data_IF_021016707218
#
_entry.id   IF_021016707218
#
_cell.length_a   1.000
_cell.length_b   1.000
_cell.length_c   1.000
_cell.angle_alpha   90.00
_cell.angle_beta   90.00
_cell.angle_gamma   90.00
#
_symmetry.space_group_name_H-M   'P 1'
#
loop_
_entity.id
_entity.type
_entity.pdbx_description
1 polymer ?
#
# COMPACT_ATOMS: atom_id res chain seq x y z
N UNK A 1 7.98 14.80 -20.14
CA UNK A 1 8.87 14.57 -18.84
C UNK A 1 10.15 13.98 -19.19
N UNK A 2 10.55 14.60 -18.07
CA UNK A 2 12.48 13.82 -17.82
C UNK A 2 12.25 12.67 -17.23
N UNK A 3 12.54 11.07 -17.61
CA UNK A 3 12.68 10.49 -17.40
C UNK A 3 13.07 10.79 -15.64
N UNK A 4 12.66 9.80 -14.86
CA UNK A 4 13.14 9.80 -13.62
C UNK A 4 13.33 8.27 -13.02
N UNK A 5 14.08 7.85 -12.27
CA UNK A 5 14.23 6.47 -11.23
C UNK A 5 13.60 6.47 -10.07
N UNK A 6 12.20 5.83 -9.83
CA UNK A 6 11.48 6.00 -8.98
C UNK A 6 11.22 4.62 -8.28
N UNK A 7 11.83 4.33 -6.90
CA UNK A 7 11.95 3.08 -6.17
C UNK A 7 10.25 2.91 -5.26
N UNK A 8 9.49 2.63 -5.78
CA UNK A 8 7.99 1.90 -4.68
C UNK A 8 8.23 1.05 -3.53
N UNK A 9 8.39 1.25 -2.60
CA UNK A 9 7.97 0.51 -1.61
C UNK A 9 6.55 0.43 -0.50
N UNK A 10 5.85 -1.18 -0.61
CA UNK A 10 4.96 -1.44 -0.22
C UNK A 10 5.01 -2.72 0.49
N UNK A 11 4.28 -2.70 1.65
CA UNK A 11 4.29 -4.23 2.00
C UNK A 11 3.30 -5.14 1.24
N UNK A 12 2.54 -4.55 0.09
CA UNK A 12 1.88 -5.34 -0.29
C UNK A 12 1.75 -4.82 -1.76
N UNK A 13 1.84 -5.82 -2.57
CA UNK A 13 2.00 -5.65 -4.31
C UNK A 13 0.94 -6.60 -4.72
N UNK A 14 -0.38 -6.93 -5.44
CA UNK A 14 -0.62 -7.38 -6.35
C UNK A 14 0.28 -7.63 -7.68
N UNK A 15 0.30 -8.94 -8.51
CA UNK A 15 -0.49 -10.39 -7.67
C UNK A 15 0.55 -11.17 -6.15
N UNK A 16 1.46 -10.56 -5.93
CA UNK A 16 2.26 -11.59 -5.13
C UNK A 16 2.02 -11.39 -4.03
N UNK A 17 1.14 -10.78 -3.01
CA UNK A 17 0.65 -10.59 -1.79
C UNK A 17 -0.45 -9.11 -1.89
N UNK A 18 -1.63 -9.46 -0.85
CA UNK A 18 -2.93 -8.52 -0.99
C UNK A 18 -3.38 -9.15 0.71
N UNK A 19 -3.37 -7.77 1.25
CA UNK A 19 -4.57 -7.69 2.14
C UNK A 19 -5.45 -6.72 1.85
N UNK A 20 -4.95 -5.14 1.43
CA UNK A 20 -5.95 -4.41 0.88
C UNK A 20 -5.92 -3.54 -0.59
N UNK A 21 -6.34 -2.78 -0.55
CA UNK A 21 -6.08 -1.32 -1.82
C UNK A 21 -4.89 -1.01 -2.06
N UNK A 22 -4.03 -0.59 -1.32
CA UNK A 22 -2.83 -0.41 -1.42
C UNK A 22 -1.86 -1.61 -2.04
N UNK A 23 -2.40 -2.69 -2.38
CA UNK A 23 -1.99 -4.02 -3.55
C UNK A 23 -2.46 -3.21 -4.28
N UNK A 24 -2.96 -3.62 -4.98
CA UNK A 24 -3.99 -2.65 -5.89
C UNK A 24 -3.34 -1.41 -6.51
N UNK A 25 -3.19 -0.78 -5.92
CA UNK A 25 -2.34 0.71 -5.86
C UNK A 25 -0.61 0.01 -6.10
N UNK A 26 -0.23 -0.34 -5.87
CA UNK A 26 1.29 -0.46 -5.59
C UNK A 26 1.86 -1.99 -6.83
N UNK A 27 0.54 -2.26 -7.62
CA UNK A 27 0.25 -3.39 -8.57
C UNK A 27 0.31 -2.53 -9.76
N UNK A 28 -0.44 -1.21 -9.93
CA UNK A 28 -1.19 -0.44 -11.14
C UNK A 28 -0.29 0.68 -11.31
N UNK A 29 -0.13 1.42 -10.41
CA UNK A 29 0.86 2.81 -10.18
C UNK A 29 2.59 1.98 -11.50
N UNK A 30 2.81 1.42 -10.62
CA UNK A 30 4.05 1.19 -11.00
C UNK A 30 3.89 0.57 -12.99
N UNK A 31 3.11 0.45 -13.51
CA UNK A 31 3.24 -0.23 -14.37
C UNK A 31 3.08 1.18 -15.43
N UNK A 32 1.74 2.19 -14.69
CA UNK A 32 1.61 2.94 -15.48
C UNK A 32 2.94 4.58 -15.77
N UNK A 33 3.67 4.09 -14.98
CA UNK A 33 4.32 4.95 -14.55
C UNK A 33 5.90 4.92 -15.40
N UNK A 34 6.40 3.28 -15.44
CA UNK A 34 6.99 2.47 -16.30
C UNK A 34 6.29 2.61 -17.90
N UNK A 35 5.18 2.72 -18.40
CA UNK A 35 4.49 3.24 -19.56
C UNK A 35 4.62 4.81 -20.20
N UNK A 36 4.93 5.51 -18.97
CA UNK A 36 5.20 6.98 -19.60
C UNK A 36 6.91 7.31 -19.65
N UNK A 37 7.25 6.16 -19.25
CA UNK A 37 8.73 6.25 -20.10
C UNK A 37 9.97 6.33 -18.50
N UNK A 38 9.43 6.44 -17.54
CA UNK A 38 10.13 6.49 -16.30
C UNK A 38 10.70 4.73 -15.94
N UNK A 39 12.13 4.87 -15.25
CA UNK A 39 12.48 3.78 -14.62
C UNK A 39 12.15 3.66 -13.10
N UNK A 40 10.98 2.35 -13.60
CA UNK A 40 9.91 2.16 -12.07
C UNK A 40 10.65 0.63 -11.34
N UNK A 41 10.89 0.69 -10.16
CA UNK A 41 11.43 -0.28 -9.08
C UNK A 41 10.19 -0.76 -8.35
N UNK A 42 9.81 -1.51 -7.44
CA UNK A 42 8.81 -1.49 -6.90
C UNK A 42 10.33 -2.64 -5.74
N UNK A 43 9.81 -2.36 -4.31
CA UNK A 43 10.37 -3.37 -3.35
C UNK A 43 8.99 -3.70 -1.85
N UNK A 44 9.05 -5.19 -1.72
CA UNK A 44 8.07 -5.21 -0.90
C UNK A 44 8.86 -6.82 -0.05
N UNK A 45 8.14 -6.67 1.10
CA UNK A 45 8.92 -8.23 1.82
C UNK A 45 8.33 -9.51 1.17
N UNK A 46 9.25 -10.14 1.40
CA UNK A 46 8.82 -11.69 0.60
C UNK A 46 7.85 -12.45 1.73
N UNK A 47 7.16 -12.52 1.93
CA UNK A 47 6.13 -13.33 2.55
C UNK A 47 5.63 -14.80 2.29
N UNK A 48 5.07 -15.73 3.14
CA UNK A 48 5.02 -17.40 2.62
C UNK A 48 3.92 -17.46 1.23
N UNK A 49 3.04 -16.49 0.87
CA UNK A 49 2.43 -16.17 0.08
C UNK A 49 3.31 -15.84 -1.18
N UNK A 50 4.02 -15.54 -1.29
CA UNK A 50 4.52 -15.25 -2.72
C UNK A 50 5.54 -16.13 -2.73
N UNK A 51 4.66 -16.75 -4.13
CA UNK A 51 5.62 -18.25 -4.19
C UNK A 51 7.20 -18.51 -5.52
N UNK A 52 8.00 -18.12 -4.81
CA UNK A 52 9.07 -18.20 -5.79
C UNK A 52 8.79 -18.84 -7.16
N UNK A 53 8.65 -19.92 -7.18
CA UNK A 53 8.68 -20.67 -8.27
C UNK A 53 7.75 -20.00 -9.43
N UNK A 54 6.26 -19.96 -9.02
CA UNK A 54 5.50 -19.51 -9.54
C UNK A 54 5.79 -18.16 -10.21
N UNK A 55 6.46 -17.20 -9.99
CA UNK A 55 6.65 -16.09 -10.08
C UNK A 55 8.19 -15.85 -10.58
N UNK A 56 8.84 -16.95 -10.84
CA UNK A 56 10.27 -17.06 -11.62
C UNK A 56 11.25 -16.26 -10.43
N UNK A 57 11.25 -16.32 -9.20
CA UNK A 57 12.57 -15.56 -8.48
C UNK A 57 13.62 -16.03 -8.50
N UNK A 58 14.60 -15.01 -8.40
CA UNK A 58 16.11 -14.94 -8.73
C UNK A 58 16.74 -14.49 -7.69
N UNK A 59 17.35 -15.58 -7.27
CA UNK A 59 18.17 -14.55 -5.64
C UNK A 59 19.46 -14.05 -6.45
N UNK A 60 19.33 -12.77 -5.93
CA UNK A 60 20.58 -11.75 -6.29
C UNK A 60 21.89 -12.63 -5.49
N UNK A 61 22.99 -12.12 -5.93
CA UNK A 61 24.21 -12.70 -5.50
C UNK A 61 24.53 -11.73 -3.81
N UNK A 62 24.85 -12.00 -3.64
CA UNK A 62 25.41 -11.60 -1.46
C UNK A 62 24.23 -11.62 -0.90
N UNK A 63 24.28 -11.26 0.37
CA UNK A 63 23.65 -11.04 1.31
C UNK A 63 23.26 -9.60 1.39
N UNK A 64 22.14 -8.90 1.99
CA UNK A 64 21.47 -7.50 2.17
C UNK A 64 21.77 -7.33 3.79
N UNK A 65 23.04 -6.73 3.92
CA UNK A 65 23.57 -5.97 5.64
C UNK A 65 22.13 -5.13 5.93
N UNK A 66 21.49 -5.25 6.69
CA UNK A 66 20.58 -4.23 7.34
C UNK A 66 20.87 -3.73 8.60
N UNK A 67 22.14 -3.06 8.71
CA UNK A 67 22.12 -2.68 10.37
C UNK A 67 20.57 -2.34 11.30
N UNK A 68 20.32 -2.70 12.04
CA UNK A 68 19.34 -2.67 12.93
C UNK A 68 19.78 -2.36 14.57
N UNK A 69 20.54 -1.13 14.96
CA UNK A 69 21.03 -0.08 15.82
C UNK A 69 21.63 -1.52 17.29
N UNK A 70 21.01 -1.24 18.19
CA UNK A 70 21.25 -1.61 19.29
C UNK A 70 21.23 -3.41 19.49
N UNK A 71 20.32 -4.19 18.37
CA UNK A 71 20.32 -4.97 17.95
C UNK A 71 20.85 -5.77 16.64
N UNK A 72 22.15 -5.21 16.68
CA UNK A 72 23.26 -5.10 15.67
C UNK A 72 22.68 -5.78 14.08
N UNK A 73 23.41 -6.51 13.38
CA UNK A 73 23.32 -6.44 11.66
C UNK A 73 22.26 -7.64 11.64
N UNK A 74 21.07 -7.82 10.90
CA UNK A 74 20.43 -8.51 10.18
C UNK A 74 20.79 -8.64 9.06
N UNK A 75 21.11 -10.00 8.26
CA UNK A 75 21.15 -10.35 6.99
C UNK A 75 20.33 -11.00 6.11
N UNK A 76 19.88 -10.58 5.22
CA UNK A 76 18.90 -10.93 4.62
C UNK A 76 18.88 -11.53 3.19
N UNK A 77 18.30 -12.43 2.40
CA UNK A 77 18.22 -12.52 1.41
C UNK A 77 17.31 -11.67 0.09
N UNK A 78 17.56 -11.29 -1.19
CA UNK A 78 17.14 -10.46 -1.70
C UNK A 78 17.02 -11.43 -2.98
N UNK A 79 15.21 -11.56 -3.25
CA UNK A 79 15.10 -11.86 -4.67
C UNK A 79 14.66 -11.16 -5.86
N UNK A 80 14.69 -11.07 -6.79
CA UNK A 80 14.41 -10.49 -7.78
C UNK A 80 13.05 -11.08 -8.87
N UNK A 81 12.47 -10.49 -9.41
CA UNK A 81 11.34 -10.54 -10.49
C UNK A 81 10.58 -9.71 -10.66
N UNK A 82 9.55 -9.92 -11.83
CA UNK A 82 9.06 -8.91 -12.60
C UNK A 82 7.36 -8.88 -12.26
N UNK A 83 6.95 -7.50 -12.62
CA UNK A 83 5.55 -7.51 -12.11
C UNK A 83 4.96 -8.17 -13.36
N UNK A 84 4.06 -9.05 -13.12
CA UNK A 84 3.53 -9.93 -14.39
C UNK A 84 2.58 -8.72 -15.66
N UNK A 85 3.21 -9.05 -16.66
CA UNK A 85 2.62 -8.38 -17.91
C UNK A 85 3.30 -7.02 -17.72
N UNK A 86 4.42 -6.91 -17.28
CA UNK A 86 5.21 -5.77 -17.75
C UNK A 86 6.84 -5.98 -17.73
N UNK A 87 7.39 -5.18 -17.81
CA UNK A 87 9.17 -4.86 -17.30
C UNK A 87 9.58 -4.45 -16.20
N UNK A 88 8.31 -3.57 -15.47
CA UNK A 88 8.65 -3.35 -14.10
C UNK A 88 9.31 -4.24 -12.97
N UNK A 89 11.07 -4.40 -12.73
CA UNK A 89 11.12 -4.83 -11.57
C UNK A 89 11.03 -4.76 -10.02
N UNK A 90 11.42 -6.04 -9.82
CA UNK A 90 10.39 -6.06 -8.22
C UNK A 90 11.36 -6.71 -7.27
N UNK A 91 11.84 -6.08 -6.50
CA UNK A 91 12.47 -6.71 -5.30
C UNK A 91 11.92 -7.36 -3.85
N UNK A 92 12.28 -8.59 -3.69
CA UNK A 92 11.65 -9.15 -2.29
C UNK A 92 12.58 -9.29 -1.47
N UNK A 93 12.39 -8.44 -0.49
CA UNK A 93 13.23 -8.79 0.71
C UNK A 93 13.00 -10.13 2.01
N UNK A 94 14.06 -10.80 1.89
CA UNK A 94 13.79 -12.29 2.55
C UNK A 94 14.40 -12.32 3.55
N UNK A 95 13.83 -12.11 4.97
CA UNK A 95 14.26 -12.51 5.51
C UNK A 95 13.30 -13.27 6.88
N UNK A 96 13.75 -14.04 6.64
CA UNK A 96 12.88 -15.30 7.62
C UNK A 96 12.29 -15.34 9.09
N UNK A 97 13.08 -14.57 9.95
CA UNK A 97 12.97 -14.26 11.28
C UNK A 97 11.30 -13.13 11.42
N UNK A 98 11.26 -12.24 10.28
CA UNK A 98 10.04 -11.23 10.01
C UNK A 98 9.32 -11.58 8.88
N UNK A 99 9.49 -12.34 7.88
CA UNK A 99 8.60 -12.76 7.09
C UNK A 99 8.66 -14.01 6.58
N UNK A 100 8.99 -14.71 6.93
CA UNK A 100 8.74 -16.13 7.14
C UNK A 100 7.68 -16.85 7.74
N UNK A 101 6.21 -15.84 7.31
CA UNK A 101 4.92 -16.00 7.99
C UNK A 101 3.97 -16.04 6.19
N UNK A 102 2.42 -16.03 6.72
CA UNK A 102 1.57 -16.34 5.93
C UNK A 102 1.23 -14.79 6.08
N UNK A 103 0.42 -14.18 7.20
CA UNK A 103 0.09 -13.09 7.22
C UNK A 103 1.52 -12.25 6.98
N UNK A 104 0.98 -10.78 6.59
CA UNK A 104 1.34 -9.91 6.26
C UNK A 104 1.79 -9.11 7.68
N UNK A 105 0.89 -8.35 8.44
CA UNK A 105 1.11 -7.53 9.85
C UNK A 105 0.24 -8.19 10.30
N UNK A 106 -0.80 -9.07 10.49
CA UNK A 106 -1.57 -9.38 11.41
C UNK A 106 -1.70 -11.26 10.82
N UNK A 107 -2.17 -11.80 11.78
CA UNK A 107 -2.70 -13.39 11.76
C UNK A 107 -4.10 -13.10 12.50
N UNK A 108 -4.74 -13.89 11.81
CA UNK A 108 -6.58 -13.80 12.80
C UNK A 108 -7.10 -12.88 13.00
N UNK A 109 -6.30 -11.53 12.54
CA UNK A 109 -7.02 -10.19 13.45
C UNK A 109 -6.06 -9.66 14.56
N UNK A 110 -5.16 -10.36 15.15
CA UNK A 110 -4.47 -9.98 15.37
C UNK A 110 -2.95 -9.50 14.74
N UNK A 111 -2.50 -8.16 15.56
CA UNK A 111 -0.87 -7.85 15.01
C UNK A 111 -0.04 -8.62 15.49
N UNK A 112 0.90 -8.76 14.90
CA UNK A 112 2.31 -9.42 15.47
C UNK A 112 2.87 -8.09 16.01
N UNK A 113 3.62 -8.91 17.11
CA UNK A 113 3.82 -7.82 18.34
C UNK A 113 5.54 -7.49 17.80
N UNK A 114 6.11 -7.34 16.84
CA UNK A 114 7.33 -7.67 16.32
C UNK A 114 7.04 -6.33 15.16
N UNK A 115 6.29 -6.20 14.57
CA UNK A 115 5.35 -5.00 14.07
C UNK A 115 6.56 -4.21 13.60
N UNK A 116 7.07 -3.73 14.90
CA UNK A 116 7.70 -2.18 14.54
C UNK A 116 9.21 -2.70 14.09
N UNK A 117 9.99 -4.05 14.56
CA UNK A 117 11.33 -4.12 14.08
C UNK A 117 10.87 -4.35 12.68
N UNK A 118 9.94 -5.39 12.42
CA UNK A 118 9.98 -6.09 10.61
C UNK A 118 9.55 -4.71 10.05
N UNK A 119 8.67 -3.59 10.04
CA UNK A 119 8.86 -2.51 9.12
C UNK A 119 9.70 -1.61 9.33
N UNK A 120 10.55 -1.19 10.31
CA UNK A 120 11.66 -0.48 10.74
C UNK A 120 13.22 -1.60 10.00
N UNK A 121 12.98 -2.65 9.91
CA UNK A 121 13.70 -3.53 8.91
C UNK A 121 13.26 -3.40 7.35
N UNK A 122 12.61 -3.57 7.07
CA UNK A 122 11.77 -3.44 5.86
C UNK A 122 12.21 -2.18 5.22
N UNK A 123 12.35 -0.72 5.91
CA UNK A 123 12.42 0.67 5.49
C UNK A 123 13.99 0.45 5.51
N UNK A 124 14.77 0.10 6.22
CA UNK A 124 16.25 -0.16 6.15
C UNK A 124 16.65 -1.01 5.28
N UNK A 125 16.25 -1.77 5.08
CA UNK A 125 16.19 -3.05 3.99
C UNK A 125 16.15 -2.56 2.22
N UNK A 126 15.00 -1.27 2.34
CA UNK A 126 14.74 -0.61 1.35
C UNK A 126 16.13 0.17 0.70
N UNK A 127 16.52 1.12 1.86
CA UNK A 127 17.95 1.69 1.57
C UNK A 127 19.00 1.35 1.30
N UNK A 128 19.17 -0.30 2.07
CA UNK A 128 20.64 -0.94 1.83
C UNK A 128 20.45 -1.73 0.04
N UNK A 129 19.31 -1.65 -0.10
CA UNK A 129 19.16 -2.52 -1.44
C UNK A 129 19.14 -1.35 -2.60
N UNK A 130 19.13 -0.15 -2.45
CA UNK A 130 19.49 0.45 -3.28
C UNK A 130 21.01 1.18 -3.36
N UNK A 131 21.58 0.91 -2.43
CA UNK A 131 23.44 0.65 -2.34
C UNK A 131 23.80 -0.49 -2.93
N UNK A 132 23.02 -1.60 -2.56
CA UNK A 132 23.55 -3.28 -3.10
C UNK A 132 23.31 -3.20 -4.47
N UNK A 133 22.38 -2.39 -5.69
CA UNK A 133 22.32 -3.32 -6.78
C UNK A 133 22.81 -1.17 -7.53
N UNK A 134 23.21 -0.55 -6.80
CA UNK A 134 24.00 1.16 -7.39
C UNK A 134 22.52 1.73 -8.07
N UNK A 135 21.17 1.44 -7.32
CA UNK A 135 20.12 2.51 -7.65
C UNK A 135 19.75 3.69 -7.16
N UNK A 136 19.98 4.62 -7.89
CA UNK A 136 20.23 6.48 -7.49
C UNK A 136 19.03 6.72 -7.53
N UNK A 137 18.03 6.37 -6.68
CA UNK A 137 16.32 7.16 -7.11
C UNK A 137 16.47 8.44 -7.09
N UNK A 138 15.61 9.16 -7.78
CA UNK A 138 14.78 10.49 -8.05
C UNK A 138 13.71 10.53 -7.26
N UNK A 139 12.91 9.56 -7.08
CA UNK A 139 11.94 9.54 -5.64
C UNK A 139 11.94 8.22 -5.16
N UNK A 140 12.14 8.31 -4.05
CA UNK A 140 11.34 7.05 -2.86
C UNK A 140 10.21 7.43 -2.58
N UNK A 141 9.34 6.47 -3.04
CA UNK A 141 7.59 6.75 -2.87
C UNK A 141 7.21 5.38 -1.82
N UNK A 142 7.16 5.88 -0.49
CA UNK A 142 6.57 4.79 0.61
C UNK A 142 5.55 5.36 0.87
N UNK A 143 4.74 3.90 0.97
CA UNK A 143 3.23 3.31 1.34
C UNK A 143 2.64 2.95 2.56
N UNK A 144 1.58 4.06 3.36
CA UNK A 144 1.56 3.97 4.75
C UNK A 144 2.71 3.74 5.60
N UNK A 145 2.61 3.66 7.05
CA UNK A 145 3.20 3.22 7.95
C UNK A 145 4.44 2.15 7.78
N UNK A 146 3.69 1.09 7.39
CA UNK A 146 4.79 0.05 6.90
C UNK A 146 6.16 0.81 5.95
N UNK A 147 6.36 1.53 5.49
CA UNK A 147 7.21 2.72 4.50
C UNK A 147 7.69 3.93 5.45
N UNK A 148 6.76 4.45 6.09
CA UNK A 148 6.79 5.55 6.57
C UNK A 148 8.40 6.31 7.34
N UNK A 149 9.19 4.88 8.05
CA UNK A 149 10.18 5.34 7.96
C UNK A 149 11.14 5.94 7.32
N UNK A 150 11.04 5.80 6.19
CA UNK A 150 11.70 6.07 4.67
C UNK A 150 12.35 6.95 4.29
N UNK A 151 11.27 8.22 4.78
CA UNK A 151 11.33 9.61 4.17
C UNK A 151 12.51 10.10 5.76
N UNK A 152 12.02 9.61 7.08
CA UNK A 152 12.70 10.19 8.32
C UNK A 152 14.19 9.34 7.91
N UNK A 153 14.60 8.41 7.37
CA UNK A 153 15.59 7.79 7.42
C UNK A 153 16.66 8.72 6.41
N UNK A 154 15.69 8.94 5.07
CA UNK A 154 16.33 9.84 4.22
C UNK A 154 17.24 11.21 4.28
N UNK A 155 16.59 11.42 5.66
CA UNK A 155 16.69 12.94 5.90
C UNK A 155 17.68 13.19 7.13
N UNK A 156 17.49 12.04 7.49
CA UNK A 156 18.71 11.88 8.86
C UNK A 156 19.99 11.26 8.45
N UNK A 157 19.41 9.56 8.73
CA UNK A 157 20.53 8.46 8.76
C UNK A 157 21.21 8.65 7.47
N UNK A 158 20.82 8.32 6.21
CA UNK A 158 21.06 8.65 4.86
C UNK A 158 21.45 10.11 4.13
N UNK A 159 20.84 11.17 4.82
CA UNK A 159 21.08 12.63 4.61
C UNK A 159 22.46 12.61 3.75
N UNK A 160 23.82 12.48 4.11
CA UNK A 160 25.16 12.59 3.03
C UNK A 160 25.56 11.41 2.83
N UNK A 161 24.52 10.76 2.45
CA UNK A 161 24.98 9.33 1.75
C UNK A 161 24.67 9.15 0.24
N UNK A 162 26.17 9.44 -0.64
CA UNK A 162 25.78 9.42 -2.10
C UNK A 162 24.88 9.15 -3.02
N UNK A 163 24.49 7.92 -2.42
CA UNK A 163 23.15 7.21 -3.21
C UNK A 163 22.33 7.90 -3.57
N UNK A 164 21.65 8.64 -2.24
CA UNK A 164 20.47 9.10 -2.17
C UNK A 164 20.56 10.48 -2.79
N UNK A 165 21.83 11.04 -3.23
CA UNK A 165 21.62 12.96 -3.06
C UNK A 165 21.02 13.26 -4.18
N UNK A 166 19.99 14.51 -3.95
CA UNK A 166 19.12 14.67 -4.71
C UNK A 166 18.00 14.07 -4.58
N UNK A 167 17.65 12.73 -4.01
CA UNK A 167 16.35 11.78 -3.92
C UNK A 167 15.32 12.71 -3.08
N UNK A 168 13.95 12.93 -3.58
CA UNK A 168 12.93 13.27 -3.06
C UNK A 168 12.24 12.16 -2.32
N UNK A 169 11.28 12.39 -1.43
CA UNK A 169 10.30 11.19 -0.87
C UNK A 169 8.78 11.72 -0.94
N UNK A 170 8.34 11.03 -1.28
CA UNK A 170 6.70 10.70 -1.50
C UNK A 170 6.52 9.83 -0.41
N UNK A 171 5.11 9.98 0.58
CA UNK A 171 4.31 9.63 1.05
C UNK A 171 2.91 9.61 1.23
N UNK A 172 2.63 8.39 0.54
CA UNK A 172 0.99 8.00 0.25
C UNK A 172 0.39 7.38 1.59
N UNK A 173 -0.55 8.24 1.86
CA UNK A 173 -1.63 7.46 3.15
C UNK A 173 -2.53 6.98 2.46
N UNK A 174 -3.16 5.65 2.42
CA UNK A 174 -4.27 5.37 1.93
C UNK A 174 -5.21 4.87 3.64
N UNK A 175 -4.57 4.86 4.77
CA UNK A 175 -5.55 4.65 5.88
C UNK A 175 -4.65 5.23 6.62
N UNK A 176 -5.28 6.63 7.60
CA UNK A 176 -5.19 7.15 8.58
C UNK A 176 -5.55 6.10 10.12
N UNK A 177 -6.44 5.31 9.89
CA UNK A 177 -6.30 4.57 11.21
C UNK A 177 -5.43 3.97 11.66
N UNK A 178 -4.54 3.14 10.46
CA UNK A 178 -3.42 2.55 10.91
C UNK A 178 -1.72 3.67 11.02
N UNK A 179 -1.38 3.57 11.98
CA UNK A 179 -0.10 4.50 11.97
C UNK A 179 0.66 3.84 12.62
N UNK A 180 0.83 2.53 13.23
CA UNK A 180 2.20 2.17 13.06
C UNK A 180 2.84 3.00 14.88
N UNK A 181 2.02 2.55 15.87
CA UNK A 181 2.04 2.98 17.29
C UNK A 181 3.00 2.23 17.91
N UNK A 182 4.52 2.34 18.35
CA UNK A 182 5.28 1.57 18.87
C UNK A 182 5.98 1.80 20.31
N UNK A 183 6.81 1.02 21.12
CA UNK A 183 7.60 1.46 21.55
C UNK A 183 8.80 2.27 21.32
N UNK A 184 9.26 3.33 22.09
CA UNK A 184 10.28 4.46 22.13
C UNK A 184 11.40 3.88 21.64
N UNK A 185 11.87 2.67 21.78
CA UNK A 185 12.86 1.82 21.91
C UNK A 185 13.50 1.84 20.45
N UNK A 186 12.34 1.79 19.19
CA UNK A 186 12.38 2.11 18.14
C UNK A 186 13.12 2.96 17.36
N UNK A 187 13.97 3.90 18.29
CA UNK A 187 14.64 5.37 17.40
C UNK A 187 15.55 4.36 17.61
N UNK A 188 15.99 4.25 18.30
CA UNK A 188 17.46 3.23 18.65
C UNK A 188 17.66 2.09 17.18
N UNK A 189 16.52 1.39 17.09
CA UNK A 189 16.76 0.36 16.01
C UNK A 189 17.10 0.83 14.71
N UNK A 190 15.90 2.23 14.55
CA UNK A 190 15.83 3.10 13.46
C UNK A 190 17.33 3.66 13.21
N UNK A 191 18.23 4.18 14.08
CA UNK A 191 19.13 4.37 14.59
C UNK A 191 19.09 5.88 13.47
N UNK A 192 18.00 6.31 13.99
CA UNK A 192 17.94 7.75 14.07
C UNK A 192 18.17 8.89 15.25
N UNK A 193 18.76 10.12 14.72
CA UNK A 193 19.13 11.01 16.03
C UNK A 193 17.87 11.35 16.96
N UNK A 194 18.01 11.36 18.42
CA UNK A 194 16.94 11.03 19.69
C UNK A 194 15.98 12.28 19.66
N UNK A 195 16.81 13.21 19.24
CA UNK A 195 16.09 14.95 18.26
C UNK A 195 14.76 14.79 17.55
N UNK A 196 14.85 13.71 17.10
CA UNK A 196 13.58 13.40 16.18
C UNK A 196 12.54 12.53 16.82
N UNK A 197 12.31 12.05 18.42
CA UNK A 197 11.76 11.92 19.26
C UNK A 197 11.00 13.16 20.19
N UNK A 198 10.12 13.52 19.27
CA UNK A 198 9.96 14.87 19.82
C UNK A 198 8.05 14.88 19.03
N UNK A 199 7.40 16.15 19.81
CA UNK A 199 5.99 16.12 19.40
C UNK A 199 6.20 16.55 17.94
N UNK A 200 6.79 17.00 17.36
CA UNK A 200 6.45 17.41 15.99
C UNK A 200 6.67 16.54 14.95
N UNK A 201 7.49 15.22 14.93
CA UNK A 201 7.78 14.04 14.38
C UNK A 201 7.65 12.99 15.37
N UNK A 202 8.32 11.87 15.79
CA UNK A 202 8.02 10.51 16.01
C UNK A 202 7.08 10.45 17.40
N UNK A 203 7.53 11.27 18.47
CA UNK A 203 6.97 11.30 19.54
C UNK A 203 5.04 11.04 19.98
N UNK A 204 4.46 10.02 20.29
CA UNK A 204 3.66 10.08 20.53
C UNK A 204 2.82 9.47 21.75
N UNK A 205 2.13 9.51 22.49
CA UNK A 205 1.85 9.10 23.79
C UNK A 205 2.99 8.49 24.41
N UNK A 206 4.18 8.78 24.53
CA UNK A 206 5.16 8.25 24.73
C UNK A 206 5.58 7.28 24.37
N UNK A 207 4.95 6.64 23.50
CA UNK A 207 5.77 5.69 22.42
C UNK A 207 6.36 6.62 21.14
N UNK A 208 6.44 5.85 19.96
CA UNK A 208 6.59 6.52 18.64
C UNK A 208 5.21 6.69 17.93
N UNK A 209 5.47 6.92 16.63
CA UNK A 209 3.91 6.97 15.48
C UNK A 209 4.83 7.53 14.24
N UNK A 210 5.09 5.94 13.45
CA UNK A 210 6.19 5.87 12.32
C UNK A 210 5.28 6.58 11.39
N UNK A 211 3.68 6.72 11.13
CA UNK A 211 3.26 7.57 10.03
C UNK A 211 3.47 8.74 10.04
N UNK A 212 3.42 9.20 11.76
CA UNK A 212 3.82 10.85 11.78
C UNK A 212 5.03 11.31 11.71
N UNK A 213 6.15 10.44 11.70
CA UNK A 213 7.23 10.73 11.47
C UNK A 213 7.86 11.10 10.14
N UNK A 214 7.36 10.13 9.27
CA UNK A 214 7.01 10.19 7.91
C UNK A 214 6.20 11.33 7.51
N UNK A 215 4.85 11.72 7.69
CA UNK A 215 4.28 12.86 7.54
C UNK A 215 5.19 13.94 7.67
N UNK A 216 6.27 13.96 8.82
CA UNK A 216 6.99 14.85 9.41
C UNK A 216 7.93 15.33 8.00
N UNK A 217 8.72 14.37 7.88
CA UNK A 217 10.11 14.62 6.62
C UNK A 217 9.84 14.26 5.37
N UNK A 218 8.69 13.13 4.95
CA UNK A 218 8.16 13.60 3.55
C UNK A 218 8.21 14.86 2.58
N UNK A 219 9.01 14.89 1.36
CA UNK A 219 9.31 15.95 0.70
C UNK A 219 7.55 16.08 0.35
N UNK A 220 6.56 15.22 -0.11
CA UNK A 220 5.09 15.06 -0.58
C UNK A 220 4.46 14.38 -0.27
N UNK A 221 3.17 14.59 0.26
CA UNK A 221 2.51 13.71 0.71
C UNK A 221 1.46 13.69 -0.19
N UNK A 222 0.98 11.92 -0.55
CA UNK A 222 -0.83 11.86 -0.98
C UNK A 222 -1.23 10.96 -0.50
N UNK A 223 -2.69 11.42 -0.92
CA UNK A 223 -3.25 10.76 -0.45
C UNK A 223 -4.66 10.06 -1.40
N UNK A 224 -5.38 9.47 -1.18
CA UNK A 224 -6.58 8.41 -2.34
C UNK A 224 -7.32 9.12 -2.52
N UNK A 225 -7.56 10.30 -2.43
CA UNK A 225 -9.15 11.27 -3.39
C UNK A 225 -8.70 12.89 -2.73
N UNK A 226 -8.94 14.13 -3.52
CA UNK A 226 -8.79 14.99 -2.79
C UNK A 226 -10.53 15.54 -1.54
N UNK A 227 -11.32 14.81 -1.74
CA UNK A 227 -12.05 14.51 -0.57
C UNK A 227 -11.69 13.96 0.52
N UNK A 228 -10.30 12.87 0.33
CA UNK A 228 -10.24 12.19 1.70
C UNK A 228 -8.88 13.50 2.13
N UNK A 229 -8.03 13.52 1.03
CA UNK A 229 -7.46 14.79 1.71
C UNK A 229 -7.68 15.72 2.70
N UNK A 230 -9.05 16.36 2.35
CA UNK A 230 -9.59 17.25 3.06
C UNK A 230 -10.13 16.31 4.47
N UNK A 231 -10.72 15.18 4.49
CA UNK A 231 -11.78 14.69 5.20
C UNK A 231 -10.58 14.08 6.47
N UNK A 232 -9.16 13.84 6.56
CA UNK A 232 -8.20 13.48 7.16
C UNK A 232 -7.02 14.56 7.95
N UNK A 233 -8.35 15.64 8.00
CA UNK A 233 -7.97 17.27 8.64
C UNK A 233 -8.83 17.28 9.10
N UNK A 234 -9.89 16.71 9.66
CA UNK A 234 -10.87 16.81 10.60
C UNK A 234 -10.68 15.71 11.48
N UNK A 235 -11.43 16.15 12.58
CA UNK A 235 -11.13 15.49 14.02
C UNK A 235 -11.85 13.87 13.42
N UNK A 236 -13.14 13.74 13.10
CA UNK A 236 -13.49 12.75 12.58
C UNK A 236 -12.93 11.53 11.56
N UNK A 237 -11.46 12.09 11.38
CA UNK A 237 -11.41 11.09 9.69
C UNK A 237 -9.82 11.24 10.46
N UNK A 238 -9.19 12.36 11.26
CA UNK A 238 -8.06 12.16 11.32
C UNK A 238 -6.98 11.81 12.04
N UNK A 239 -7.87 10.85 13.16
CA UNK A 239 -7.34 9.69 13.82
C UNK A 239 -6.73 10.03 14.50
N UNK A 240 -6.24 11.62 15.76
CA UNK A 240 -5.72 12.18 16.45
C UNK A 240 -4.48 12.87 15.67
N UNK A 241 -4.46 12.55 14.47
CA UNK A 241 -3.16 13.23 13.41
C UNK A 241 -3.65 14.92 12.71
N UNK A 242 -4.87 14.59 12.81
CA UNK A 242 -5.90 16.32 12.23
C UNK A 242 -5.02 17.85 12.30
N UNK A 243 -4.39 17.97 13.20
CA UNK A 243 -3.50 19.15 13.61
C UNK A 243 -2.31 19.02 13.08
N UNK A 244 -1.63 17.99 12.96
CA UNK A 244 -0.09 17.06 12.36
C UNK A 244 -0.27 17.49 10.63
N UNK A 245 -1.27 16.95 10.58
CA UNK A 245 -1.70 16.76 8.81
C UNK A 245 -1.84 18.49 8.27
N UNK A 246 -2.48 18.80 9.10
CA UNK A 246 -2.79 20.31 9.02
C UNK A 246 -1.83 21.47 8.67
N UNK A 247 -0.47 20.95 10.17
CA UNK A 247 0.83 21.93 9.64
C UNK A 247 1.67 21.38 8.91
N UNK A 248 1.20 20.26 7.72
CA UNK A 248 1.77 19.67 6.56
C UNK A 248 0.95 19.75 5.32
N UNK A 249 -0.34 20.53 5.12
CA UNK A 249 -0.74 20.34 4.18
C UNK A 249 -0.56 21.41 3.29
N UNK A 250 0.33 21.79 3.33
CA UNK A 250 0.75 22.65 2.24
C UNK A 250 1.97 22.18 0.81
N UNK A 251 2.11 20.41 1.50
CA UNK A 251 2.67 19.47 0.76
C UNK A 251 1.91 18.49 0.24
N UNK A 252 0.61 18.11 1.11
CA UNK A 252 -0.61 17.37 0.97
C UNK A 252 -1.52 17.51 -0.48
N UNK A 253 -1.47 16.40 -1.12
CA UNK A 253 -2.44 16.05 -2.35
C UNK A 253 -3.05 14.74 -2.37
N UNK A 254 -4.50 15.34 -1.97
CA UNK A 254 -5.20 14.15 -2.75
C UNK A 254 -5.22 13.77 -4.36
N UNK A 255 -4.99 12.45 -4.60
CA UNK A 255 -4.96 11.93 -6.22
C UNK A 255 -6.16 10.95 -6.37
N UNK A 256 -6.86 11.09 -6.98
CA UNK A 256 -7.91 10.11 -7.29
C UNK A 256 -7.35 8.70 -7.52
N UNK A 257 -7.27 7.41 -6.74
CA UNK A 257 -7.17 6.35 -7.74
C UNK A 257 -7.47 5.81 -8.61
N UNK A 258 -6.43 5.65 -9.54
CA UNK A 258 -7.28 4.60 -10.94
C UNK A 258 -7.45 3.45 -10.89
N UNK A 259 -7.97 2.78 -11.81
CA UNK A 259 -7.94 1.08 -11.84
C UNK A 259 -7.65 0.84 -13.41
N UNK A 260 -6.86 -0.43 -13.27
CA UNK A 260 -6.27 -1.26 -14.28
C UNK A 260 -7.09 -1.86 -15.47
N UNK A 261 -6.97 -0.63 -16.73
CA UNK A 261 -8.79 -1.09 -17.88
C UNK A 261 -8.12 -2.23 -18.50
N UNK A 262 -6.57 -2.92 -18.26
CA UNK A 262 -6.73 -4.32 -18.88
C UNK A 262 -7.05 -5.22 -18.09
N UNK A 263 -7.51 -5.61 -17.14
CA UNK A 263 -8.23 -6.38 -16.30
C UNK A 263 -9.70 -5.93 -15.95
N UNK A 264 -10.10 -4.25 -15.48
CA UNK A 264 -11.33 -3.85 -15.47
C UNK A 264 -12.39 -3.51 -16.79
N UNK A 265 -11.93 -4.57 -17.88
CA UNK A 265 -12.54 -4.29 -19.24
C UNK A 265 -13.73 -4.67 -18.88
N UNK A 266 -15.49 -4.56 -18.97
CA UNK A 266 -16.22 -5.44 -19.78
C UNK A 266 -16.16 -6.16 -21.08
N UNK A 267 -15.51 -5.25 -22.43
CA UNK A 267 -15.38 -5.94 -23.35
C UNK A 267 -14.92 -6.84 -23.59
N UNK A 268 -13.90 -7.29 -22.65
CA UNK A 268 -12.65 -8.62 -22.98
C UNK A 268 -12.50 -9.12 -21.40
N UNK A 269 -13.35 -9.30 -20.29
CA UNK A 269 -13.81 -9.85 -19.15
C UNK A 269 -13.77 -11.03 -19.13
N UNK A 270 -12.96 -12.43 -19.24
CA UNK A 270 -13.65 -13.90 -18.73
C UNK A 270 -14.22 -13.97 -17.72
N UNK A 271 -14.30 -13.03 -17.06
CA UNK A 271 -15.15 -13.61 -15.36
C UNK A 271 -16.68 -13.29 -15.75
N UNK A 272 -17.26 -12.40 -16.53
CA UNK A 272 -18.78 -12.18 -16.80
C UNK A 272 -19.29 -13.11 -17.84
N UNK A 273 -20.01 -13.42 -18.00
CA UNK A 273 -21.09 -14.29 -19.04
C UNK A 273 -21.07 -13.99 -20.34
N UNK A 274 -21.12 -12.45 -20.23
CA UNK A 274 -20.92 -11.91 -21.39
C UNK A 274 -20.56 -10.65 -22.03
N UNK A 275 -19.31 -10.32 -22.87
CA UNK A 275 -18.61 -9.52 -22.77
C UNK A 275 -19.54 -7.83 -23.30
N UNK A 276 -19.34 -6.92 -23.20
CA UNK A 276 -19.94 -6.23 -23.60
C UNK A 276 -19.51 -4.51 -23.36
N UNK A 277 -19.89 -3.47 -24.08
CA UNK A 277 -19.32 -2.20 -24.05
C UNK A 277 -19.83 -0.75 -23.89
N UNK A 278 -19.87 0.22 -23.77
CA UNK A 278 -20.28 1.22 -24.31
C UNK A 278 -21.85 1.68 -25.01
N UNK A 279 -21.42 1.02 -26.10
CA UNK A 279 -22.04 0.93 -27.30
C UNK A 279 -23.08 -0.07 -27.38
N UNK A 280 -22.90 -1.09 -27.29
CA UNK A 280 -23.50 -2.58 -26.79
C UNK A 280 -23.44 -3.22 -25.42
N UNK A 281 -24.55 -2.41 -24.70
CA UNK A 281 -25.31 -3.27 -23.29
C UNK A 281 -25.47 -4.38 -23.19
N UNK A 282 -26.11 -4.97 -24.56
CA UNK A 282 -26.79 -6.10 -24.77
C UNK A 282 -26.15 -7.30 -23.90
N UNK A 283 -24.90 -7.41 -23.73
CA UNK A 283 -24.17 -8.37 -22.84
C UNK A 283 -24.76 -8.14 -21.36
N UNK A 284 -24.66 -6.94 -21.02
CA UNK A 284 -24.84 -6.62 -19.58
C UNK A 284 -26.15 -7.34 -19.13
N UNK A 285 -27.39 -7.66 -20.01
CA UNK A 285 -28.29 -8.02 -19.56
C UNK A 285 -28.61 -9.70 -19.47
N UNK A 286 -27.31 -10.04 -20.16
CA UNK A 286 -27.02 -11.38 -20.01
C UNK A 286 -26.11 -11.73 -18.93
N UNK A 287 -25.37 -10.57 -18.58
CA UNK A 287 -24.58 -10.65 -16.84
C UNK A 287 -25.46 -10.74 -15.59
N UNK A 288 -26.76 -9.74 -15.52
CA UNK A 288 -27.42 -9.46 -14.58
C UNK A 288 -28.52 -11.24 -14.56
N UNK A 289 -28.37 -11.20 -15.70
CA UNK A 289 -29.55 -12.84 -15.69
C UNK A 289 -28.63 -13.91 -14.93
N UNK A 290 -27.43 -14.18 -15.25
CA UNK A 290 -26.62 -14.89 -14.88
C UNK A 290 -26.08 -14.87 -13.42
N UNK A 291 -26.09 -13.74 -13.03
CA UNK A 291 -26.04 -13.45 -11.82
C UNK A 291 -26.87 -13.57 -10.72
N UNK A 292 -28.18 -13.46 -11.18
CA UNK A 292 -29.62 -13.53 -10.56
C UNK A 292 -29.56 -15.20 -10.69
N UNK A 293 -29.26 -15.94 -11.95
CA UNK A 293 -29.11 -17.46 -11.62
C UNK A 293 -28.04 -17.76 -10.72
N UNK A 294 -27.19 -17.21 -10.48
CA UNK A 294 -25.60 -17.95 -9.91
C UNK A 294 -26.61 -17.45 -8.07
N UNK A 295 -27.02 -16.55 -7.59
CA UNK A 295 -27.51 -16.40 -6.37
C UNK A 295 -28.89 -16.54 -5.85
N UNK A 296 -29.33 -17.55 -7.16
CA UNK A 296 -30.76 -18.46 -7.36
C UNK A 296 -31.60 -17.15 -7.21
N UNK A 297 -31.98 -16.00 -7.45
CA UNK A 297 -32.97 -14.65 -7.60
C UNK A 297 -34.19 -15.19 -8.96
N UNK A 298 -34.95 -15.05 -8.85
CA UNK A 298 -35.96 -14.82 -9.88
C UNK A 298 -34.98 -14.00 -11.10
N UNK A 299 -35.35 -14.52 -12.48
CA UNK A 299 -34.49 -14.13 -13.50
C UNK A 299 -35.14 -13.05 -13.83
N UNK A 300 -35.36 -12.19 -13.82
CA UNK A 300 -36.49 -10.26 -13.88
C UNK A 300 -35.42 -9.30 -14.42
N UNK A 301 -35.78 -9.48 -16.02
CA UNK A 301 -34.83 -8.26 -16.60
C UNK A 301 -35.22 -6.88 -16.48
N UNK A 302 -36.00 -6.20 -15.41
CA UNK A 302 -36.90 -4.78 -15.47
C UNK A 302 -36.20 -4.83 -13.74
N UNK A 303 -36.40 -5.84 -13.20
CA UNK A 303 -36.48 -5.99 -11.36
C UNK A 303 -34.68 -4.91 -11.05
N UNK A 304 -34.55 -3.88 -10.11
CA UNK A 304 -33.43 -3.27 -9.77
C UNK A 304 -32.50 -4.46 -9.63
N UNK A 305 -31.58 -4.87 -9.69
CA UNK A 305 -30.20 -5.46 -8.48
C UNK A 305 -29.57 -4.24 -8.25
N UNK A 306 -29.36 -4.91 -7.27
CA UNK A 306 -28.35 -3.71 -6.35
C UNK A 306 -27.53 -4.85 -5.72
N UNK A 307 -26.05 -3.83 -5.83
CA UNK A 307 -24.78 -5.83 -5.31
C UNK A 307 -24.12 -4.91 -4.18
N UNK A 308 -23.53 -5.10 -3.06
CA UNK A 308 -22.43 -5.05 -2.28
C UNK A 308 -21.68 -6.15 -2.42
N UNK A 309 -20.35 -4.97 -2.52
CA UNK A 309 -19.00 -6.05 -1.89
C UNK A 309 -18.22 -4.90 -1.48
N UNK A 310 -17.68 -5.67 -0.23
CA UNK A 310 -17.32 -4.85 0.71
C UNK A 310 -16.58 -5.69 1.87
N UNK A 311 -15.77 -5.53 2.66
CA UNK A 311 -15.98 -6.24 4.31
C UNK A 311 -16.92 -5.53 4.91
N UNK A 312 -16.97 -6.56 5.95
CA UNK A 312 -17.71 -6.33 7.03
C UNK A 312 -17.24 -5.53 8.05
N UNK A 313 -16.66 -4.18 7.18
CA UNK A 313 -16.51 -2.99 8.24
C UNK A 313 -17.25 -2.00 8.65
N UNK A 314 -17.23 -1.23 9.84
CA UNK A 314 -17.95 0.30 10.39
C UNK A 314 -18.26 1.34 8.76
N UNK A 315 -16.77 1.58 8.51
CA UNK A 315 -16.30 2.69 7.56
C UNK A 315 -16.90 1.87 5.74
N UNK A 316 -18.05 1.04 5.53
CA UNK A 316 -18.38 0.48 4.47
C UNK A 316 -19.75 0.60 4.95
N UNK A 317 -20.18 1.25 5.95
CA UNK A 317 -21.33 1.94 6.33
C UNK A 317 -22.60 0.30 6.03
N UNK A 318 -21.82 -0.89 6.86
CA UNK A 318 -22.88 -2.09 6.95
C UNK A 318 -24.12 -1.53 8.19
N UNK A 319 -23.69 -0.86 8.71
CA UNK A 319 -24.91 -0.33 9.94
C UNK A 319 -26.26 0.42 9.33
N UNK A 320 -25.78 0.93 8.40
CA UNK A 320 -26.40 2.19 7.12
C UNK A 320 -27.51 0.92 6.41
N UNK A 321 -26.80 -0.20 5.45
CA UNK A 321 -27.55 -0.67 5.36
C UNK A 321 -28.01 -1.82 5.57
N UNK A 322 -27.66 -2.26 6.89
CA UNK A 322 -28.85 -3.04 8.08
C UNK A 322 -29.94 -2.38 8.80
N UNK A 323 -29.65 -0.82 8.92
CA UNK A 323 -30.75 -0.10 8.94
C UNK A 323 -32.00 0.34 8.46
N UNK A 324 -31.59 0.43 6.99
CA UNK A 324 -32.42 0.60 5.65
C UNK A 324 -33.11 -0.62 4.64
N UNK A 325 -32.37 -1.64 5.17
CA UNK A 325 -32.23 -3.40 4.84
C UNK A 325 -34.04 -3.75 4.67
N UNK A 326 -34.99 -3.45 5.94
CA UNK A 326 -36.23 -3.64 5.99
C UNK A 326 -37.24 -2.47 5.09
N UNK A 327 -36.89 -1.86 4.74
CA UNK A 327 -37.48 -0.96 4.11
C UNK A 327 -36.98 -1.12 2.41
N UNK A 328 -35.48 -1.55 2.05
CA UNK A 328 -35.00 -2.04 0.73
C UNK A 328 -36.04 -3.40 0.62
N UNK A 329 -36.19 -4.35 0.94
CA UNK A 329 -37.26 -5.17 0.94
C UNK A 329 -38.59 -5.53 0.86
N UNK A 330 -39.49 -3.89 1.09
CA UNK A 330 -40.51 -3.87 0.81
C UNK A 330 -40.43 -3.39 -0.69
N UNK A 331 -39.60 -3.12 -1.41
CA UNK A 331 -39.84 -3.05 -2.77
C UNK A 331 -39.35 -3.94 -3.29
N UNK A 332 -39.95 -3.72 -5.01
CA UNK A 332 -39.77 -4.40 -6.07
C UNK A 332 -38.53 -4.63 -5.97
N UNK A 333 -37.26 -4.96 -5.80
CA UNK A 333 -36.30 -5.32 -5.96
C UNK A 333 -35.52 -6.32 -5.75
N UNK A 334 -33.86 -6.74 -6.00
CA UNK A 334 -33.29 -8.03 -5.95
C UNK A 334 -31.66 -7.56 -5.28
N UNK A 335 -31.20 -7.54 -3.56
CA UNK A 335 -29.95 -7.56 -3.37
C UNK A 335 -29.08 -8.50 -3.45
N UNK A 336 -27.73 -8.42 -3.80
CA UNK A 336 -26.92 -9.21 -4.35
C UNK A 336 -25.36 -9.00 -2.60
#
# INVERSE_FOLDING_TARGET
>A
MNKLNILIAASEVVPFAKSGGLADVAGALPKALRALGHDVRVVMPRYYIVDKEKYGLKLLDGPLGVPMGSMGEAWAAVYEGVLPGTDVPVYFIDYESYFGRMGLYDENGFSYSDNDNRFIFFSKAVMQLCKMIDFRPDILHANDWHTAAIPLLLNTRYAHDDIFRGTASVLTIHNLQHQGHFYKGAVDVMEVPWEEYNPLSLESYGGINLLKGGIAHADMLTTVSPTYAREIQTSEFGWGLESHIQGHSHKLLGIINGIDYDEWRPANDPFIAKPYNADDLKGKDACKKALQKHFNLPQRKEVPLIGFVGRLAEQKGIELLARIMGGLLHMDIQIV
#
